data_IF_595806501561
#
_entry.id   IF_595806501561
#
_cell.length_a   1.000
_cell.length_b   1.000
_cell.length_c   1.000
_cell.angle_alpha   90.00
_cell.angle_beta   90.00
_cell.angle_gamma   90.00
#
_symmetry.space_group_name_H-M   'P 1'
#
loop_
_entity.id
_entity.type
_entity.pdbx_description
1 polymer ?
#
# COMPACT_ATOMS: atom_id res chain seq x y z
N UNK A 1 -59.24 -21.73 -36.64
CA UNK A 1 -59.10 -21.36 -34.78
C UNK A 1 -57.59 -22.37 -34.80
N UNK A 2 -56.58 -22.03 -34.07
CA UNK A 2 -55.02 -22.35 -33.62
C UNK A 2 -54.95 -21.71 -32.15
N UNK A 3 -54.64 -22.39 -30.90
CA UNK A 3 -54.50 -21.44 -29.85
C UNK A 3 -53.19 -21.08 -29.52
N UNK A 4 -53.09 -20.29 -28.49
CA UNK A 4 -52.17 -19.47 -28.03
C UNK A 4 -51.22 -20.56 -27.15
N UNK A 5 -49.79 -20.47 -27.10
CA UNK A 5 -49.02 -21.05 -25.99
C UNK A 5 -48.57 -20.08 -24.86
N UNK A 6 -48.94 -20.47 -23.86
CA UNK A 6 -48.79 -19.82 -22.61
C UNK A 6 -46.79 -20.15 -22.45
N UNK A 7 -46.56 -18.38 -21.38
CA UNK A 7 -44.58 -18.43 -21.64
C UNK A 7 -44.39 -19.53 -20.62
N UNK A 8 -43.02 -19.12 -20.62
CA UNK A 8 -41.81 -19.69 -19.61
C UNK A 8 -40.50 -18.56 -18.97
N UNK A 9 -40.98 -18.25 -18.00
CA UNK A 9 -39.96 -17.10 -17.54
C UNK A 9 -39.08 -17.99 -16.73
N UNK A 10 -37.64 -17.94 -17.73
CA UNK A 10 -36.89 -18.18 -17.63
C UNK A 10 -35.73 -17.30 -16.61
N UNK A 11 -36.10 -17.62 -15.16
CA UNK A 11 -35.31 -16.52 -14.34
C UNK A 11 -33.42 -16.91 -14.70
N UNK A 12 -32.45 -15.63 -14.89
CA UNK A 12 -31.18 -16.03 -14.94
C UNK A 12 -30.23 -16.29 -14.05
N UNK A 13 -29.95 -17.82 -14.74
CA UNK A 13 -28.45 -18.28 -14.15
C UNK A 13 -27.62 -17.79 -13.11
N UNK A 14 -27.43 -17.90 -12.26
CA UNK A 14 -25.98 -17.41 -11.00
C UNK A 14 -25.16 -18.10 -12.03
N UNK A 15 -23.78 -17.35 -12.34
CA UNK A 15 -22.78 -18.21 -12.65
C UNK A 15 -21.94 -18.49 -11.24
N UNK A 16 -21.77 -19.96 -11.71
CA UNK A 16 -21.25 -20.57 -10.25
C UNK A 16 -19.80 -20.46 -10.42
N UNK A 17 -19.34 -19.65 -9.75
CA UNK A 17 -17.58 -19.38 -9.43
C UNK A 17 -17.22 -20.40 -9.65
N UNK A 18 -16.04 -21.18 -10.43
CA UNK A 18 -15.05 -22.22 -10.03
C UNK A 18 -14.21 -22.06 -8.92
N UNK A 19 -14.61 -23.46 -8.16
CA UNK A 19 -13.88 -23.68 -7.23
C UNK A 19 -11.98 -23.67 -7.30
N UNK A 20 -11.42 -24.09 -8.60
CA UNK A 20 -9.89 -23.97 -8.65
C UNK A 20 -9.46 -22.27 -8.62
N UNK A 21 -10.35 -21.45 -8.27
CA UNK A 21 -9.65 -20.17 -8.14
C UNK A 21 -9.89 -19.81 -6.75
N UNK A 22 -10.48 -20.36 -6.59
CA UNK A 22 -10.12 -19.93 -4.85
C UNK A 22 -9.30 -20.89 -3.67
N UNK A 23 -8.39 -21.96 -4.57
CA UNK A 23 -7.23 -22.85 -3.65
C UNK A 23 -5.93 -22.25 -3.79
N UNK A 24 -5.88 -22.20 -2.36
CA UNK A 24 -4.48 -21.20 -1.94
C UNK A 24 -3.25 -22.32 -2.90
N UNK A 25 -2.88 -21.50 -3.88
CA UNK A 25 -1.63 -22.02 -4.84
C UNK A 25 -0.26 -22.23 -3.91
N UNK A 26 -0.09 -23.31 -3.35
CA UNK A 26 1.50 -23.51 -3.18
C UNK A 26 2.78 -22.81 -4.08
N UNK A 27 2.64 -22.24 -3.93
CA UNK A 27 4.20 -21.28 -4.35
C UNK A 27 5.63 -21.37 -4.04
N UNK A 28 5.31 -22.04 -2.90
CA UNK A 28 6.40 -22.33 -1.79
C UNK A 28 7.98 -22.84 -2.36
N UNK A 29 7.74 -24.00 -3.29
CA UNK A 29 8.70 -24.61 -4.17
C UNK A 29 9.36 -23.20 -5.57
N UNK A 30 8.59 -22.15 -5.80
CA UNK A 30 8.75 -21.87 -6.64
C UNK A 30 9.53 -20.46 -5.91
N UNK A 31 9.13 -20.08 -4.89
CA UNK A 31 9.72 -19.14 -3.73
C UNK A 31 11.44 -19.39 -3.28
N UNK A 32 10.90 -21.00 -2.78
CA UNK A 32 12.56 -21.44 -2.33
C UNK A 32 13.88 -21.76 -3.48
N UNK A 33 13.40 -22.19 -4.62
CA UNK A 33 14.00 -22.31 -5.49
C UNK A 33 14.48 -21.05 -5.98
N UNK A 34 13.98 -19.85 -5.92
CA UNK A 34 14.72 -18.33 -6.33
C UNK A 34 15.69 -17.84 -6.00
N UNK A 35 14.84 -18.08 -4.15
CA UNK A 35 16.40 -17.57 -3.03
C UNK A 35 17.22 -18.60 -3.02
N UNK A 36 17.41 -19.65 -3.46
CA UNK A 36 18.39 -20.71 -3.60
C UNK A 36 19.17 -20.62 -4.80
N UNK A 37 18.84 -20.04 -5.86
CA UNK A 37 19.59 -20.14 -7.18
C UNK A 37 20.17 -18.58 -7.12
N UNK A 38 20.02 -17.11 -6.25
CA UNK A 38 20.16 -15.82 -5.87
C UNK A 38 21.71 -16.72 -4.81
N UNK A 39 21.27 -17.35 -3.98
CA UNK A 39 22.68 -17.89 -3.17
C UNK A 39 23.50 -18.62 -3.71
N UNK A 40 23.35 -19.50 -4.80
CA UNK A 40 24.99 -20.03 -5.52
C UNK A 40 25.26 -19.10 -6.42
N UNK A 41 24.51 -17.95 -6.98
CA UNK A 41 25.11 -17.01 -7.39
C UNK A 41 26.19 -16.21 -6.62
N UNK A 42 25.88 -15.96 -5.38
CA UNK A 42 26.39 -15.36 -4.68
C UNK A 42 27.67 -16.21 -3.60
N UNK A 43 27.76 -17.41 -3.46
CA UNK A 43 28.44 -18.15 -2.18
C UNK A 43 30.19 -18.24 -3.32
N UNK A 44 30.15 -17.77 -4.28
CA UNK A 44 31.31 -17.89 -4.94
C UNK A 44 32.56 -17.07 -4.27
N UNK A 45 32.17 -15.94 -3.44
CA UNK A 45 32.90 -15.47 -2.54
C UNK A 45 32.64 -15.44 -1.03
N UNK A 46 33.44 -15.94 -0.37
CA UNK A 46 33.87 -15.69 1.35
C UNK A 46 33.39 -16.75 2.11
N UNK A 47 34.28 -16.86 3.80
CA UNK A 47 35.06 -17.53 4.36
C UNK A 47 33.44 -17.07 5.71
N UNK A 48 33.28 -18.32 6.09
CA UNK A 48 32.25 -18.58 7.31
C UNK A 48 32.67 -17.66 8.45
N UNK A 49 31.75 -16.83 9.10
CA UNK A 49 32.32 -16.19 10.52
C UNK A 49 31.73 -17.24 11.49
N UNK A 50 32.04 -17.72 12.28
CA UNK A 50 31.15 -18.26 13.62
C UNK A 50 31.63 -17.55 14.60
N UNK A 51 30.30 -17.25 15.75
CA UNK A 51 30.69 -16.45 17.07
C UNK A 51 29.53 -16.79 18.01
N UNK A 52 29.97 -16.86 18.88
CA UNK A 52 29.45 -17.84 20.23
C UNK A 52 28.88 -16.90 20.71
N UNK A 53 28.07 -16.71 21.74
CA UNK A 53 27.28 -16.03 23.19
C UNK A 53 27.29 -14.65 23.65
N UNK A 54 26.76 -13.62 24.48
CA UNK A 54 26.06 -14.02 25.01
C UNK A 54 24.33 -13.95 24.70
N UNK A 55 23.65 -14.05 26.01
CA UNK A 55 21.91 -14.28 25.41
C UNK A 55 21.76 -13.75 24.30
N UNK A 56 21.82 -13.80 23.11
CA UNK A 56 22.00 -12.72 21.65
C UNK A 56 20.64 -12.78 21.51
N UNK A 57 20.15 -11.49 21.45
CA UNK A 57 18.48 -10.94 21.15
C UNK A 57 19.03 -11.47 19.38
N UNK A 58 18.04 -12.16 19.09
CA UNK A 58 18.42 -13.17 17.89
C UNK A 58 17.90 -12.11 16.93
N UNK A 59 18.27 -12.13 15.36
CA UNK A 59 17.84 -11.40 14.24
C UNK A 59 16.51 -11.61 14.13
N UNK A 60 15.44 -12.33 15.14
CA UNK A 60 14.39 -12.28 15.03
C UNK A 60 13.33 -11.44 15.91
N UNK A 61 14.36 -11.51 17.24
CA UNK A 61 13.82 -10.56 18.03
C UNK A 61 13.79 -9.45 18.19
N UNK A 62 15.36 -8.57 17.37
CA UNK A 62 15.62 -7.51 16.97
C UNK A 62 14.58 -7.17 15.91
N UNK A 63 14.17 -7.75 14.85
CA UNK A 63 13.09 -7.68 13.71
C UNK A 63 12.17 -7.02 14.34
N UNK A 64 11.85 -8.32 14.99
CA UNK A 64 10.02 -8.14 15.97
C UNK A 64 9.98 -6.40 16.39
N UNK A 65 11.22 -6.55 17.27
CA UNK A 65 10.70 -5.14 18.30
C UNK A 65 11.32 -3.75 17.19
N UNK A 66 12.15 -4.10 16.06
CA UNK A 66 11.58 -2.84 15.10
C UNK A 66 11.04 -2.19 14.30
N UNK A 67 10.17 -3.79 14.16
CA UNK A 67 8.91 -3.84 12.88
C UNK A 67 7.77 -3.36 14.05
N UNK A 68 7.67 -3.69 15.39
CA UNK A 68 6.61 -2.96 16.23
C UNK A 68 6.74 -1.65 16.70
N UNK A 69 7.82 -1.19 16.93
CA UNK A 69 8.23 0.26 16.71
C UNK A 69 8.07 1.45 15.92
N UNK A 70 8.89 0.41 14.57
CA UNK A 70 8.96 1.77 13.85
C UNK A 70 7.79 1.66 12.67
N UNK A 71 7.37 0.62 12.78
CA UNK A 71 6.39 0.34 11.15
C UNK A 71 4.70 -0.01 12.01
N UNK A 72 4.56 -0.31 12.91
CA UNK A 72 3.22 -0.63 13.78
C UNK A 72 2.92 0.45 14.16
N UNK A 73 3.81 1.24 16.02
CA UNK A 73 3.50 2.00 16.21
C UNK A 73 3.58 3.86 15.68
N UNK A 74 5.17 3.59 15.22
CA UNK A 74 5.61 4.98 14.54
C UNK A 74 4.88 5.27 12.84
N UNK A 75 4.67 4.42 12.54
CA UNK A 75 3.95 4.84 11.07
C UNK A 75 2.75 4.33 10.91
N UNK A 76 2.49 3.31 11.13
CA UNK A 76 1.19 2.22 10.30
C UNK A 76 -0.55 2.48 11.21
N UNK A 77 -1.07 2.90 11.32
CA UNK A 77 -2.61 2.89 11.91
C UNK A 77 -3.31 1.46 11.60
N UNK A 78 -2.91 0.65 10.48
CA UNK A 78 -3.46 -0.67 10.06
C UNK A 78 -3.12 -1.70 10.59
N UNK A 79 -2.33 -1.69 12.19
CA UNK A 79 -2.51 -2.84 12.76
C UNK A 79 -2.61 -2.72 14.30
N UNK A 80 -3.83 -1.69 14.73
CA UNK A 80 -4.05 -1.19 16.02
C UNK A 80 -4.52 -2.71 16.68
N UNK A 81 -5.23 -3.68 15.97
CA UNK A 81 -5.41 -4.91 16.75
C UNK A 81 -4.32 -5.80 16.81
N UNK A 82 -3.64 -5.85 16.44
CA UNK A 82 -2.45 -6.55 16.56
C UNK A 82 -2.13 -7.01 17.70
N UNK A 83 -1.35 -5.57 18.60
CA UNK A 83 -1.49 -6.16 20.32
C UNK A 83 -2.17 -6.78 20.96
N UNK A 84 -3.33 -6.70 20.87
CA UNK A 84 -4.27 -7.40 21.69
C UNK A 84 -4.61 -8.42 20.72
N UNK A 85 -4.26 -8.93 19.72
CA UNK A 85 -4.17 -10.22 19.53
C UNK A 85 -3.54 -11.01 19.85
N UNK A 86 -1.63 -10.19 19.97
CA UNK A 86 -0.61 -11.02 19.97
C UNK A 86 -0.88 -11.61 21.53
N UNK A 87 -1.30 -10.79 22.46
CA UNK A 87 -1.22 -10.99 24.01
C UNK A 87 -2.11 -12.52 24.00
N UNK A 88 -3.11 -12.63 22.96
CA UNK A 88 -4.44 -13.58 23.25
C UNK A 88 -3.81 -14.64 22.86
N UNK A 89 -2.67 -14.63 21.93
CA UNK A 89 -2.21 -15.60 20.48
C UNK A 89 -1.37 -16.54 21.22
N UNK A 90 -1.33 -18.34 21.40
CA UNK A 90 0.22 -18.68 21.81
C UNK A 90 1.22 -18.16 20.56
N UNK A 91 2.28 -18.34 21.62
CA UNK A 91 3.65 -17.74 21.14
C UNK A 91 3.87 -19.17 19.95
N UNK A 92 4.10 -19.96 19.75
CA UNK A 92 3.97 -20.63 18.77
C UNK A 92 2.56 -20.86 17.64
N UNK A 93 2.00 -19.86 18.07
CA UNK A 93 0.69 -20.12 16.89
C UNK A 93 1.13 -19.20 15.38
N UNK A 94 0.22 -19.91 14.41
CA UNK A 94 0.27 -18.65 13.33
C UNK A 94 0.84 -17.11 13.26
N UNK A 95 0.01 -16.56 13.98
CA UNK A 95 0.25 -15.22 14.11
C UNK A 95 1.26 -14.50 14.19
N UNK A 96 2.36 -15.41 15.50
CA UNK A 96 3.49 -14.77 15.70
C UNK A 96 4.71 -15.84 14.63
N UNK A 97 4.42 -16.28 14.04
CA UNK A 97 5.03 -17.02 12.97
C UNK A 97 5.41 -15.91 11.84
N UNK A 98 3.95 -15.47 11.68
CA UNK A 98 3.36 -14.39 10.86
C UNK A 98 4.44 -12.98 11.07
N UNK A 99 4.19 -12.77 12.15
CA UNK A 99 4.61 -11.72 12.90
C UNK A 99 6.32 -11.27 12.64
N UNK A 100 6.86 -12.90 12.45
CA UNK A 100 8.32 -12.72 12.48
C UNK A 100 8.84 -12.97 11.11
N UNK A 101 7.67 -13.61 10.30
CA UNK A 101 8.69 -13.66 8.91
C UNK A 101 8.50 -12.25 8.44
N UNK A 102 6.97 -10.92 8.70
CA UNK A 102 7.04 -9.92 8.42
C UNK A 102 8.14 -8.78 8.80
N UNK A 103 8.46 -9.28 10.06
CA UNK A 103 9.42 -8.46 10.97
C UNK A 103 11.12 -8.92 10.03
N UNK A 104 11.40 -9.62 9.74
CA UNK A 104 12.62 -10.02 9.10
C UNK A 104 12.66 -9.47 7.89
N UNK A 105 11.40 -9.58 7.30
CA UNK A 105 11.50 -9.05 5.57
C UNK A 105 11.28 -7.50 5.75
N UNK A 106 10.68 -6.94 6.72
CA UNK A 106 11.06 -5.13 7.53
C UNK A 106 12.40 -4.93 7.76
N UNK A 107 13.21 -5.41 8.24
CA UNK A 107 14.59 -5.41 8.42
C UNK A 107 15.53 -5.75 7.63
N UNK A 108 15.33 -6.86 7.09
CA UNK A 108 15.81 -6.40 5.30
C UNK A 108 15.57 -5.38 4.96
N UNK A 109 14.58 -4.74 4.64
CA UNK A 109 14.17 -3.46 3.75
C UNK A 109 14.69 -2.43 4.58
N UNK A 110 14.92 -2.11 5.87
CA UNK A 110 15.34 -1.26 6.53
C UNK A 110 16.51 -1.01 6.37
N UNK A 111 17.53 -2.29 6.85
CA UNK A 111 18.83 -1.81 6.79
C UNK A 111 19.85 -1.77 5.15
N UNK A 112 18.75 -2.28 4.34
CA UNK A 112 19.10 -2.20 2.57
C UNK A 112 20.09 -1.22 2.51
N UNK A 113 21.51 -1.78 2.39
CA UNK A 113 22.81 -1.51 2.43
C UNK A 113 23.77 -2.29 1.53
N UNK A 114 24.49 -1.87 0.94
CA UNK A 114 25.40 -2.47 -0.13
C UNK A 114 26.27 -3.39 0.66
N UNK A 115 26.75 -2.60 1.50
CA UNK A 115 27.95 -3.27 2.69
C UNK A 115 27.35 -4.85 2.93
N UNK A 116 25.86 -4.33 3.79
CA UNK A 116 25.03 -5.87 4.24
C UNK A 116 24.44 -6.68 3.67
N UNK A 117 24.92 -6.93 2.54
CA UNK A 117 24.31 -7.72 1.51
C UNK A 117 24.53 -9.49 2.19
N UNK A 118 24.94 -9.37 2.37
CA UNK A 118 25.09 -11.36 3.34
C UNK A 118 24.10 -11.11 4.14
N UNK A 119 23.80 -10.11 5.11
CA UNK A 119 23.35 -9.83 6.19
C UNK A 119 21.56 -10.12 5.48
N UNK A 120 21.46 -8.81 4.71
CA UNK A 120 20.45 -9.06 3.90
C UNK A 120 19.78 -10.39 3.31
N UNK A 121 20.51 -11.15 3.00
CA UNK A 121 20.16 -12.59 2.17
C UNK A 121 19.64 -13.27 3.10
N UNK A 122 20.40 -13.64 4.55
CA UNK A 122 20.15 -14.01 5.68
C UNK A 122 18.82 -13.40 6.30
N UNK A 123 18.64 -12.23 5.90
CA UNK A 123 17.56 -12.17 7.04
C UNK A 123 16.42 -12.54 6.16
N UNK A 124 16.40 -12.09 4.73
CA UNK A 124 15.24 -12.97 3.51
C UNK A 124 15.24 -14.16 3.93
N UNK A 125 16.16 -15.19 3.56
CA UNK A 125 16.29 -16.09 4.31
C UNK A 125 15.30 -16.63 5.13
N UNK A 126 16.16 -16.19 6.41
CA UNK A 126 14.91 -16.36 7.29
C UNK A 126 13.57 -16.15 7.77
N UNK A 127 13.08 -15.04 6.69
CA UNK A 127 11.71 -14.27 6.86
C UNK A 127 11.39 -15.55 5.51
N UNK A 128 11.69 -15.87 4.61
CA UNK A 128 11.11 -16.64 3.85
C UNK A 128 11.28 -17.94 4.77
N UNK A 129 11.59 -18.39 5.49
CA UNK A 129 11.26 -19.47 5.66
C UNK A 129 10.46 -19.87 7.14
N UNK A 130 10.13 -18.73 7.71
CA UNK A 130 8.84 -18.19 8.31
C UNK A 130 7.81 -18.31 7.97
N UNK A 131 7.49 -17.24 6.47
CA UNK A 131 6.48 -17.61 6.03
C UNK A 131 5.65 -18.62 5.48
N UNK A 132 6.84 -19.81 5.00
CA UNK A 132 6.18 -21.02 4.71
C UNK A 132 5.48 -21.67 5.97
N UNK A 133 6.54 -21.61 7.30
CA UNK A 133 5.90 -22.03 8.29
C UNK A 133 4.47 -21.40 8.61
N UNK A 134 4.21 -20.68 8.30
CA UNK A 134 3.31 -19.28 8.85
C UNK A 134 1.74 -19.98 7.74
N UNK A 135 1.83 -20.24 6.69
CA UNK A 135 0.97 -20.67 5.94
C UNK A 135 0.82 -22.02 6.42
N UNK A 136 1.50 -22.67 6.54
CA UNK A 136 0.94 -24.16 6.74
C UNK A 136 0.39 -24.15 8.38
N UNK A 137 1.08 -23.31 8.52
CA UNK A 137 -0.01 -23.33 10.39
C UNK A 137 -1.29 -22.83 10.35
N UNK A 138 -1.73 -21.69 9.51
CA UNK A 138 -2.21 -21.14 8.83
C UNK A 138 -3.60 -22.18 8.31
N UNK A 139 -3.14 -22.97 7.47
CA UNK A 139 -3.92 -24.14 6.71
C UNK A 139 -4.08 -25.27 7.50
N UNK A 140 -3.27 -25.23 8.85
CA UNK A 140 -3.78 -26.11 9.62
C UNK A 140 -5.25 -25.54 11.02
N UNK A 141 -4.78 -24.78 11.11
CA UNK A 141 -6.07 -23.77 11.72
C UNK A 141 -7.38 -23.66 11.26
N UNK A 142 -7.21 -23.93 9.36
CA UNK A 142 -8.88 -23.39 8.99
C UNK A 142 -9.03 -24.99 8.60
N UNK A 143 -7.67 -26.05 8.69
CA UNK A 143 -8.78 -27.24 8.30
C UNK A 143 -9.11 -27.69 9.63
N UNK A 144 -8.75 -27.52 10.98
CA UNK A 144 -9.10 -27.53 12.08
C UNK A 144 -10.70 -26.96 12.58
N UNK A 145 -10.86 -26.08 12.38
CA UNK A 145 -12.23 -25.26 12.12
C UNK A 145 -13.41 -25.82 11.60
N UNK A 146 -12.96 -26.81 10.52
CA UNK A 146 -13.68 -27.15 9.91
C UNK A 146 -14.20 -28.14 10.01
N UNK A 147 -13.64 -29.36 10.80
CA UNK A 147 -14.17 -30.61 11.71
C UNK A 147 -14.44 -30.72 13.10
N UNK A 148 -14.50 -29.51 13.69
CA UNK A 148 -15.26 -28.75 15.01
C UNK A 148 -16.66 -28.55 14.45
N UNK A 149 -16.70 -27.90 13.79
CA UNK A 149 -18.40 -27.04 13.51
C UNK A 149 -19.63 -27.82 14.25
N UNK A 150 -19.36 -28.72 14.66
CA UNK A 150 -20.31 -29.69 15.25
C UNK A 150 -20.55 -29.66 16.80
N UNK A 151 -19.74 -28.33 17.22
CA UNK A 151 -19.70 -28.02 18.41
C UNK A 151 -19.85 -26.64 18.35
N UNK A 152 -21.45 -26.52 18.52
CA UNK A 152 -21.83 -25.01 18.92
C UNK A 152 -21.22 -24.60 20.34
N UNK A 153 -20.12 -23.69 20.85
CA UNK A 153 -20.13 -22.53 21.98
C UNK A 153 -18.82 -22.31 22.22
N UNK A 154 -18.65 -20.62 21.92
CA UNK A 154 -17.47 -20.33 21.85
C UNK A 154 -15.95 -20.81 21.67
N UNK A 155 -15.40 -20.40 20.73
CA UNK A 155 -13.81 -20.40 20.23
C UNK A 155 -14.10 -19.04 19.56
N UNK A 156 -14.21 -17.47 20.12
CA UNK A 156 -13.76 -16.63 20.09
C UNK A 156 -12.30 -16.18 19.34
N UNK A 157 -11.38 -15.95 18.51
CA UNK A 157 -10.26 -15.40 18.04
C UNK A 157 -9.18 -16.19 17.04
N UNK A 158 -9.64 -17.36 16.33
CA UNK A 158 -8.93 -18.32 15.65
C UNK A 158 -9.21 -17.39 14.13
N UNK A 159 -10.40 -17.01 13.61
CA UNK A 159 -10.76 -15.95 12.56
C UNK A 159 -9.44 -14.94 12.57
N UNK A 160 -9.81 -13.97 13.19
CA UNK A 160 -9.27 -12.51 13.47
C UNK A 160 -7.82 -12.86 13.31
N UNK A 161 -7.04 -13.83 14.39
CA UNK A 161 -5.63 -13.90 14.20
C UNK A 161 -5.55 -14.52 12.85
N UNK A 162 -6.22 -15.46 12.12
CA UNK A 162 -6.25 -15.92 10.85
C UNK A 162 -6.03 -14.82 9.81
N UNK A 163 -6.81 -13.90 9.76
CA UNK A 163 -7.19 -12.17 9.26
C UNK A 163 -5.84 -11.67 9.67
N UNK A 164 -5.47 -11.50 10.54
CA UNK A 164 -4.27 -10.81 10.52
C UNK A 164 -3.02 -11.21 10.28
N UNK A 165 -2.66 -13.01 10.55
CA UNK A 165 -2.09 -13.42 9.85
C UNK A 165 -1.73 -13.20 8.34
N UNK A 166 -2.39 -13.43 8.04
CA UNK A 166 -2.79 -13.87 6.18
C UNK A 166 -2.79 -12.33 5.53
N UNK A 167 -3.91 -11.45 5.98
CA UNK A 167 -4.24 -10.20 5.26
C UNK A 167 -3.08 -9.81 5.46
N UNK A 168 -2.68 -9.20 6.79
CA UNK A 168 -1.64 -8.04 7.17
C UNK A 168 -0.48 -8.46 7.35
N UNK A 169 0.08 -9.51 7.77
CA UNK A 169 1.83 -9.89 8.15
C UNK A 169 2.31 -10.67 6.97
N UNK A 170 1.64 -11.43 6.12
CA UNK A 170 1.76 -12.30 5.19
C UNK A 170 2.02 -11.51 3.77
N UNK A 171 0.94 -10.82 3.17
CA UNK A 171 0.82 -9.65 2.23
C UNK A 171 1.79 -8.81 2.25
N UNK A 172 2.04 -7.88 3.74
CA UNK A 172 3.43 -7.26 3.77
C UNK A 172 4.54 -7.78 3.42
N UNK A 173 4.43 -9.08 3.71
CA UNK A 173 6.03 -9.89 3.69
C UNK A 173 5.96 -9.72 2.11
N UNK A 174 5.42 -10.35 1.62
CA UNK A 174 5.13 -10.90 -0.21
C UNK A 174 5.39 -9.71 -0.83
N UNK A 175 4.73 -8.43 -0.15
CA UNK A 175 5.10 -6.85 -1.09
C UNK A 175 6.71 -6.52 -0.66
N UNK A 176 7.40 -6.82 0.08
CA UNK A 176 8.83 -6.21 0.84
C UNK A 176 9.88 -6.93 -0.05
N UNK A 177 9.48 -8.96 0.21
CA UNK A 177 10.39 -10.00 -0.55
C UNK A 177 10.38 -9.89 -1.87
N UNK A 178 8.97 -9.43 -2.42
CA UNK A 178 8.90 -9.66 -3.93
C UNK A 178 9.05 -8.64 -4.85
N UNK A 179 9.74 -7.81 -4.56
CA UNK A 179 10.41 -6.28 -5.32
C UNK A 179 10.66 -6.30 -6.87
N UNK A 180 11.01 -7.51 -7.38
CA UNK A 180 11.50 -7.83 -8.65
C UNK A 180 10.33 -8.26 -9.82
N UNK A 181 9.40 -9.00 -9.14
CA UNK A 181 8.51 -9.75 -9.78
C UNK A 181 6.81 -9.09 -10.23
N UNK A 182 6.52 -9.37 -11.43
CA UNK A 182 5.39 -9.32 -12.00
C UNK A 182 4.29 -10.09 -11.63
N UNK A 183 4.56 -10.93 -10.44
CA UNK A 183 3.40 -12.07 -10.16
C UNK A 183 2.10 -11.20 -9.04
N UNK A 184 1.26 -10.26 -9.86
CA UNK A 184 -0.04 -9.88 -9.73
C UNK A 184 -1.22 -10.40 -9.15
N UNK A 185 -1.24 -12.17 -9.20
CA UNK A 185 -1.47 -13.25 -8.77
C UNK A 185 -1.36 -13.59 -7.64
N UNK A 186 -0.02 -13.41 -6.70
CA UNK A 186 -0.14 -13.87 -5.28
C UNK A 186 -0.51 -12.88 -4.64
N UNK A 187 -0.57 -11.22 -5.02
CA UNK A 187 -0.76 -10.95 -4.12
C UNK A 187 -2.25 -10.20 -4.09
N UNK A 188 -3.04 -10.65 -4.98
CA UNK A 188 -4.56 -10.92 -4.68
C UNK A 188 -5.01 -12.09 -4.35
N UNK A 189 -4.21 -12.67 -3.66
CA UNK A 189 -4.71 -14.31 -3.00
C UNK A 189 -4.52 -13.79 -2.10
N UNK A 190 -3.95 -13.50 -1.07
CA UNK A 190 -4.14 -13.43 0.51
C UNK A 190 -5.35 -12.28 0.44
N UNK A 191 -4.74 -11.14 0.05
CA UNK A 191 -6.44 -10.10 0.54
C UNK A 191 -7.61 -10.49 -0.53
N UNK A 192 -7.68 -11.73 -1.14
CA UNK A 192 -9.22 -12.51 -1.48
C UNK A 192 -9.53 -13.34 -0.06
N UNK A 193 -8.28 -14.19 0.15
CA UNK A 193 -8.61 -15.33 1.28
C UNK A 193 -9.20 -14.60 2.27
N UNK A 194 -8.35 -13.66 2.90
CA UNK A 194 -8.87 -12.58 3.87
C UNK A 194 -10.56 -12.16 3.77
N UNK A 195 -10.70 -11.73 3.08
CA UNK A 195 -12.17 -11.25 2.42
C UNK A 195 -13.19 -12.22 2.42
N UNK A 196 -12.59 -13.52 2.22
CA UNK A 196 -13.52 -14.41 2.09
C UNK A 196 -13.83 -15.66 3.72
N UNK A 197 -12.53 -15.24 4.29
CA UNK A 197 -12.94 -15.40 5.47
C UNK A 197 -13.97 -14.32 6.39
N UNK A 198 -13.58 -13.57 6.05
CA UNK A 198 -14.66 -12.04 6.97
C UNK A 198 -16.36 -12.04 6.74
N UNK A 199 -16.41 -13.09 4.88
CA UNK A 199 -17.98 -13.04 4.62
C UNK A 199 -18.28 -14.39 5.52
N UNK A 200 -17.60 -15.47 5.06
CA UNK A 200 -18.42 -16.78 5.42
C UNK A 200 -17.89 -17.28 6.78
N UNK A 201 -17.45 -16.20 7.99
CA UNK A 201 -18.01 -15.88 9.25
C UNK A 201 -18.97 -16.18 9.37
N UNK A 202 -19.39 -17.65 10.03
CA UNK A 202 -20.83 -17.34 10.38
C UNK A 202 -22.04 -16.41 11.69
N UNK A 203 -21.06 -15.47 11.91
CA UNK A 203 -21.84 -14.87 12.68
C UNK A 203 -20.90 -13.25 12.60
N UNK A 204 -20.89 -12.88 11.47
CA UNK A 204 -19.96 -11.80 11.15
C UNK A 204 -21.05 -10.46 12.05
N UNK A 205 -20.42 -10.20 13.04
CA UNK A 205 -21.53 -9.45 14.11
C UNK A 205 -20.34 -7.44 13.54
N UNK A 206 -21.01 -6.53 12.98
CA UNK A 206 -19.59 -5.72 12.50
C UNK A 206 -19.79 -4.81 14.00
N UNK A 207 -20.98 -4.65 14.85
CA UNK A 207 -20.91 -3.85 16.02
C UNK A 207 -19.57 -4.26 16.75
N UNK A 208 -18.85 -5.07 16.82
CA UNK A 208 -18.17 -5.60 17.27
C UNK A 208 -16.54 -5.24 16.61
N UNK A 209 -15.68 -4.22 17.34
CA UNK A 209 -14.48 -3.08 16.63
C UNK A 209 -13.65 -4.02 16.35
N UNK A 210 -13.14 -4.80 16.90
CA UNK A 210 -11.81 -5.58 16.24
C UNK A 210 -12.57 -6.44 14.64
N UNK A 211 -13.26 -6.83 15.28
CA UNK A 211 -14.17 -7.67 13.58
C UNK A 211 -14.73 -6.24 12.52
N UNK A 212 -14.75 -5.38 12.86
CA UNK A 212 -15.22 -3.86 11.93
C UNK A 212 -13.73 -3.59 11.68
N UNK A 213 -12.76 -3.10 12.30
CA UNK A 213 -11.36 -2.82 11.86
C UNK A 213 -10.46 -3.91 11.26
N UNK A 214 -11.03 -5.49 11.49
CA UNK A 214 -10.28 -6.24 10.56
C UNK A 214 -10.86 -6.45 9.16
N UNK A 215 -12.25 -6.21 9.33
CA UNK A 215 -12.90 -6.17 7.71
C UNK A 215 -12.69 -4.83 7.00
N UNK A 216 -12.58 -3.37 7.32
CA UNK A 216 -12.45 -2.58 7.08
C UNK A 216 -10.89 -2.38 6.38
N UNK A 217 -10.36 -3.17 6.81
CA UNK A 217 -8.60 -3.15 6.80
C UNK A 217 -8.55 -3.94 5.66
N UNK A 218 -8.89 -5.25 5.69
CA UNK A 218 -8.88 -6.50 4.66
C UNK A 218 -9.85 -5.55 3.25
N UNK A 219 -10.86 -4.81 3.07
CA UNK A 219 -11.59 -4.08 2.34
C UNK A 219 -10.22 -2.97 1.40
N UNK A 220 -9.40 -1.99 2.69
CA UNK A 220 -8.72 -1.36 1.89
C UNK A 220 -7.27 -2.27 1.41
N UNK A 221 -7.13 -3.21 1.53
CA UNK A 221 -5.49 -4.10 1.37
C UNK A 221 -5.99 -4.44 -0.38
N UNK A 222 -7.26 -5.30 -0.27
CA UNK A 222 -7.52 -5.70 -1.18
C UNK A 222 -8.07 -4.86 -2.19
N UNK A 223 -8.37 -3.80 -2.16
CA UNK A 223 -8.57 -2.19 -3.09
C UNK A 223 -7.18 -1.88 -3.39
N UNK A 224 -6.19 -1.71 -2.33
CA UNK A 224 -4.81 -1.33 -2.88
C UNK A 224 -4.53 -2.36 -3.65
N UNK A 225 -4.21 -3.97 -3.56
CA UNK A 225 -3.68 -4.45 -4.56
C UNK A 225 -5.35 -4.98 -5.74
N UNK A 226 -6.71 -4.39 -6.09
CA UNK A 226 -7.05 -3.80 -7.37
C UNK A 226 -6.22 -2.94 -8.38
N UNK A 227 -5.82 -1.69 -7.45
CA UNK A 227 -5.38 -0.79 -7.74
C UNK A 227 -3.95 -1.04 -8.19
N UNK A 228 -3.44 -1.49 -7.88
CA UNK A 228 -2.14 -2.25 -8.62
C UNK A 228 -1.94 -2.73 -9.50
N UNK A 229 -2.90 -4.21 -9.27
CA UNK A 229 -2.99 -4.66 -10.35
C UNK A 229 -3.85 -4.30 -11.57
N UNK A 230 -4.25 -3.32 -11.64
CA UNK A 230 -4.86 -2.50 -12.83
C UNK A 230 -6.22 -3.29 -13.13
N UNK A 231 -6.89 -4.13 -12.13
CA UNK A 231 -7.90 -4.72 -12.19
C UNK A 231 -9.57 -4.08 -11.66
N UNK A 232 -10.61 -4.28 -11.65
CA UNK A 232 -11.84 -3.78 -10.88
C UNK A 232 -11.98 -3.85 -9.86
N UNK A 233 -12.37 -3.44 -9.14
CA UNK A 233 -12.64 -3.86 -7.90
C UNK A 233 -13.76 -5.07 -7.79
N UNK A 234 -13.37 -6.25 -7.25
CA UNK A 234 -14.90 -7.13 -7.18
C UNK A 234 -15.89 -6.75 -6.78
N UNK A 235 -17.23 -7.28 -6.90
CA UNK A 235 -18.72 -7.09 -6.35
C UNK A 235 -18.76 -7.34 -4.82
N UNK A 236 -17.75 -8.29 -4.43
CA UNK A 236 -17.38 -9.26 -2.98
C UNK A 236 -17.11 -8.22 -2.12
N UNK A 237 -16.13 -7.10 -2.51
CA UNK A 237 -15.85 -6.03 -1.80
C UNK A 237 -16.74 -4.68 -2.00
N UNK A 238 -17.19 -4.68 -3.22
CA UNK A 238 -18.52 -3.36 -2.75
C UNK A 238 -19.20 -3.45 -1.60
N UNK A 239 -19.95 -5.26 -2.06
CA UNK A 239 -20.61 -5.57 -0.34
C UNK A 239 -20.58 -5.64 0.79
N UNK A 240 -19.30 -5.52 0.57
CA UNK A 240 -18.52 -6.06 2.19
C UNK A 240 -18.58 -4.46 2.45
N UNK A 241 -18.10 -3.65 1.30
CA UNK A 241 -17.99 -2.16 2.13
C UNK A 241 -19.53 -1.45 2.22
N UNK A 242 -20.50 -1.54 1.63
CA UNK A 242 -21.90 -1.75 2.07
C UNK A 242 -22.55 -1.96 3.01
N UNK A 243 -22.21 -3.34 3.57
CA UNK A 243 -22.26 -3.71 5.15
C UNK A 243 -21.66 -2.83 6.46
N UNK A 244 -20.11 -2.50 5.63
CA UNK A 244 -19.13 -1.54 6.95
C UNK A 244 -19.98 -0.04 6.85
N UNK A 245 -20.69 0.25 6.44
CA UNK A 245 -21.29 1.92 6.14
C UNK A 245 -21.56 2.56 7.16
N UNK A 246 -22.58 1.36 7.76
CA UNK A 246 -23.04 1.67 9.06
C UNK A 246 -22.34 1.79 10.23
N UNK A 247 -21.23 1.26 10.24
CA UNK A 247 -20.08 1.31 11.39
C UNK A 247 -18.86 2.14 11.23
N UNK A 248 -18.70 2.19 9.97
CA UNK A 248 -17.17 3.03 9.52
C UNK A 248 -18.02 4.38 9.14
N UNK A 249 -17.52 5.59 9.55
CA UNK A 249 -18.18 6.84 9.44
C UNK A 249 -16.78 8.38 9.20
N UNK A 250 -15.59 7.71 9.64
CA UNK A 250 -14.78 8.53 9.47
C UNK A 250 -14.54 9.03 8.41
N UNK A 251 -13.27 10.33 7.73
CA UNK A 251 -13.16 10.46 6.33
C UNK A 251 -11.73 9.79 6.21
N UNK A 252 -11.50 8.69 6.11
CA UNK A 252 -10.57 8.12 5.90
C UNK A 252 -11.22 6.61 4.77
N UNK A 253 -12.62 6.62 5.62
CA UNK A 253 -13.85 5.65 4.82
C UNK A 253 -14.41 6.38 3.94
N UNK A 254 -14.92 7.58 3.45
CA UNK A 254 -15.17 8.16 2.72
C UNK A 254 -14.29 8.25 1.43
N UNK A 255 -12.89 8.60 2.14
CA UNK A 255 -11.75 8.70 0.77
C UNK A 255 -11.45 7.28 0.16
N UNK A 256 -11.59 6.30 0.90
CA UNK A 256 -11.25 4.73 0.26
C UNK A 256 -12.57 4.50 -0.86
N UNK A 257 -13.54 5.30 -0.86
CA UNK A 257 -14.57 5.26 -1.64
C UNK A 257 -14.91 5.87 -2.93
N UNK A 258 -13.74 7.25 -3.19
CA UNK A 258 -13.42 7.70 -4.53
C UNK A 258 -12.31 6.97 -4.75
N UNK A 259 -11.34 6.15 -3.62
CA UNK A 259 -10.36 5.61 -4.33
C UNK A 259 -11.09 4.24 -4.94
N UNK A 260 -12.30 3.62 -4.65
CA UNK A 260 -12.58 2.27 -5.75
C UNK A 260 -13.08 2.80 -6.94
N UNK A 261 -13.86 3.95 -7.36
CA UNK A 261 -13.92 5.03 -8.39
C UNK A 261 -13.16 5.25 -9.41
N UNK A 262 -11.60 5.81 -9.22
CA UNK A 262 -10.10 5.73 -9.49
C UNK A 262 -9.64 4.34 -10.03
N UNK A 263 -9.65 3.54 -8.95
CA UNK A 263 -9.52 1.95 -9.72
C UNK A 263 -9.82 1.81 -10.42
N UNK A 264 -11.42 1.79 -10.20
CA UNK A 264 -12.55 1.11 -11.45
C UNK A 264 -12.16 1.87 -12.61
N UNK A 265 -12.16 2.93 -12.79
CA UNK A 265 -11.82 4.18 -13.86
C UNK A 265 -9.97 3.49 -14.48
N UNK A 266 -9.24 3.75 -14.06
CA UNK A 266 -8.78 2.86 -14.45
C UNK A 266 -8.27 1.51 -15.28
N UNK A 267 -9.38 1.12 -14.31
CA UNK A 267 -9.61 -0.38 -15.16
C UNK A 267 -10.50 -0.90 -16.20
N UNK A 268 -11.15 0.08 -16.08
CA UNK A 268 -11.97 0.61 -18.04
C UNK A 268 -10.80 1.44 -18.49
N UNK A 269 -9.95 2.10 -18.36
CA UNK A 269 -8.99 2.31 -19.96
C UNK A 269 -8.15 1.59 -20.07
N UNK A 270 -7.85 0.48 -19.05
CA UNK A 270 -6.87 -0.38 -19.51
C UNK A 270 -8.04 -1.41 -20.44
N UNK A 271 -9.27 -1.81 -20.48
CA UNK A 271 -9.93 -2.44 -21.29
C UNK A 271 -10.59 -4.10 -20.66
N UNK A 272 -10.39 -2.96 -19.13
CA UNK A 272 -10.91 -4.03 -18.22
C UNK A 272 -12.31 -4.03 -17.42
N UNK A 273 -13.15 -3.44 -18.29
CA UNK A 273 -14.35 -3.14 -17.98
C UNK A 273 -15.16 -3.91 -16.55
N UNK A 274 -16.09 -3.58 -15.73
CA UNK A 274 -16.34 -4.52 -14.86
C UNK A 274 -17.09 -5.16 -15.20
N UNK A 275 -17.70 -5.27 -16.05
CA UNK A 275 -19.07 -5.89 -17.09
C UNK A 275 -18.77 -6.65 -18.37
N UNK A 276 -17.01 -6.86 -19.01
CA UNK A 276 -16.72 -7.42 -20.04
C UNK A 276 -17.16 -6.22 -20.97
N UNK A 277 -17.55 -5.10 -21.24
CA UNK A 277 -18.05 -4.39 -22.43
C UNK A 277 -16.97 -3.97 -23.02
N UNK A 278 -17.04 -3.19 -23.98
CA UNK A 278 -16.52 -2.37 -25.55
C UNK A 278 -15.19 -1.40 -24.85
N UNK A 279 -14.16 -0.92 -25.28
CA UNK A 279 -12.97 0.15 -25.11
C UNK A 279 -13.87 1.46 -24.77
N UNK A 280 -13.25 1.59 -23.76
CA UNK A 280 -13.31 2.83 -22.97
C UNK A 280 -13.90 4.10 -24.13
N UNK A 281 -14.70 4.59 -24.09
CA UNK A 281 -14.87 5.84 -24.32
C UNK A 281 -14.83 7.33 -23.79
N UNK A 282 -13.99 7.84 -24.58
CA UNK A 282 -13.30 9.07 -24.21
C UNK A 282 -14.05 10.15 -23.20
N UNK A 283 -14.90 9.98 -23.91
CA UNK A 283 -16.50 11.00 -23.25
C UNK A 283 -16.81 10.56 -21.53
N UNK A 284 -17.07 9.06 -21.73
CA UNK A 284 -17.37 8.45 -19.66
C UNK A 284 -16.41 8.60 -19.74
N UNK A 285 -14.91 8.30 -19.97
CA UNK A 285 -13.95 8.87 -19.12
C UNK A 285 -13.50 10.47 -18.31
N UNK A 286 -13.72 11.09 -19.49
CA UNK A 286 -13.78 12.44 -19.03
C UNK A 286 -15.00 13.00 -17.90
N UNK A 287 -16.02 12.66 -18.47
CA UNK A 287 -17.26 12.56 -17.55
C UNK A 287 -17.04 12.31 -15.85
N UNK A 288 -16.61 10.80 -16.12
CA UNK A 288 -15.93 10.30 -14.30
C UNK A 288 -14.82 10.80 -13.70
N UNK A 289 -13.90 11.24 -14.45
CA UNK A 289 -12.67 11.91 -14.33
C UNK A 289 -13.26 13.26 -13.77
N UNK A 290 -13.70 14.07 -13.79
CA UNK A 290 -14.24 15.48 -13.44
C UNK A 290 -14.84 14.95 -11.87
N UNK A 291 -16.07 14.16 -12.06
CA UNK A 291 -16.71 14.11 -10.79
C UNK A 291 -15.72 13.48 -9.94
N UNK A 292 -15.35 12.53 -10.03
CA UNK A 292 -13.86 12.11 -8.84
C UNK A 292 -13.42 13.18 -8.31
N UNK A 293 -12.78 14.21 -9.85
CA UNK A 293 -11.83 15.22 -8.97
C UNK A 293 -12.20 16.03 -7.79
N UNK A 294 -13.77 16.44 -8.49
CA UNK A 294 -14.83 17.63 -7.91
C UNK A 294 -14.83 16.78 -6.15
N UNK A 295 -15.22 15.78 -6.38
CA UNK A 295 -15.57 15.27 -4.80
C UNK A 295 -14.10 15.01 -3.96
N UNK A 296 -13.06 14.72 -4.76
CA UNK A 296 -11.46 14.55 -4.34
C UNK A 296 -11.28 16.12 -3.57
N UNK A 297 -11.84 16.96 -4.41
CA UNK A 297 -11.62 18.34 -3.80
C UNK A 297 -12.55 18.97 -2.68
N UNK A 298 -13.64 18.19 -3.09
CA UNK A 298 -14.19 18.54 -1.68
C UNK A 298 -13.72 17.68 -0.39
N UNK A 299 -13.24 16.49 -0.40
CA UNK A 299 -12.44 15.82 0.70
C UNK A 299 -11.05 16.68 1.23
N UNK A 300 -10.20 17.21 0.31
CA UNK A 300 -9.34 18.45 0.36
C UNK A 300 -9.79 19.31 1.39
N UNK A 301 -10.73 20.00 0.82
CA UNK A 301 -11.12 21.21 2.25
C UNK A 301 -11.94 20.79 3.13
N UNK A 302 -11.80 19.57 3.34
CA UNK A 302 -12.32 18.88 4.70
C UNK A 302 -11.26 18.98 5.26
N UNK A 303 -10.16 18.08 5.21
CA UNK A 303 -9.07 17.87 5.52
C UNK A 303 -8.65 18.89 5.73
N UNK A 304 -8.17 19.89 5.14
CA UNK A 304 -7.46 21.64 5.15
C UNK A 304 -8.14 22.20 6.40
N UNK A 305 -9.51 21.84 7.15
CA UNK A 305 -9.96 22.51 8.37
C UNK A 305 -10.06 21.39 9.37
N UNK A 306 -9.35 20.46 9.35
CA UNK A 306 -9.27 19.46 10.46
C UNK A 306 -7.86 19.24 10.75
N UNK A 307 -6.90 19.26 9.52
CA UNK A 307 -5.54 19.49 9.65
C UNK A 307 -4.72 20.32 8.59
N UNK A 308 -5.42 21.63 9.07
CA UNK A 308 -4.82 22.92 8.47
C UNK A 308 -2.95 22.49 8.25
N UNK A 309 -2.47 22.65 7.59
CA UNK A 309 -1.15 23.14 7.22
C UNK A 309 -0.84 24.44 7.76
N UNK A 310 0.22 24.14 8.64
CA UNK A 310 1.60 25.62 9.23
C UNK A 310 2.54 26.16 7.79
N UNK A 311 2.20 27.26 7.37
CA UNK A 311 3.32 27.89 6.39
C UNK A 311 4.82 28.44 7.04
N UNK A 312 5.56 27.75 6.93
CA UNK A 312 6.62 28.24 7.67
C UNK A 312 7.50 29.27 6.51
N UNK A 313 7.86 30.62 6.92
CA UNK A 313 8.57 30.79 5.64
C UNK A 313 10.18 30.76 6.08
N UNK A 314 10.90 31.23 5.29
CA UNK A 314 12.77 30.91 5.78
C UNK A 314 12.82 32.37 4.94
N UNK A 315 14.19 32.91 5.49
CA UNK A 315 14.90 34.17 4.62
C UNK A 315 16.03 33.34 4.65
N UNK A 316 16.95 32.33 5.11
CA UNK A 316 17.79 31.71 4.38
C UNK A 316 17.48 31.13 3.61
N UNK A 317 18.06 30.84 2.31
CA UNK A 317 18.19 29.54 1.33
C UNK A 317 18.41 28.36 1.47
N UNK A 318 17.55 27.24 1.74
CA UNK A 318 17.78 25.78 2.08
C UNK A 318 17.49 25.18 0.54
N UNK A 319 18.59 24.75 0.48
CA UNK A 319 18.39 23.66 -0.97
C UNK A 319 16.90 22.48 -0.76
N UNK A 320 16.75 22.24 0.19
CA UNK A 320 16.08 21.27 0.73
C UNK A 320 13.83 21.85 1.00
N UNK A 321 14.42 23.16 0.56
CA UNK A 321 13.21 23.98 0.40
C UNK A 321 12.73 24.68 -0.58
N UNK A 322 11.78 24.12 -1.85
CA UNK A 322 10.88 24.88 -3.03
C UNK A 322 10.90 25.88 -2.84
N UNK A 323 11.49 27.36 -3.30
CA UNK A 323 11.22 28.52 -2.94
C UNK A 323 11.41 29.21 -2.08
N UNK A 324 10.57 29.68 -0.97
CA UNK A 324 10.63 30.24 0.40
C UNK A 324 9.73 29.88 1.59
N UNK A 325 8.95 29.15 1.44
CA UNK A 325 7.82 28.64 2.43
C UNK A 325 8.24 27.07 2.36
N UNK A 326 7.41 26.31 3.45
CA UNK A 326 7.18 24.68 3.52
C UNK A 326 6.03 24.44 4.31
N UNK A 327 5.42 23.77 4.12
CA UNK A 327 4.29 23.18 4.89
C UNK A 327 4.76 21.99 5.89
N UNK A 328 3.98 22.56 7.56
CA UNK A 328 4.14 21.56 8.45
C UNK A 328 2.88 21.06 8.89
N UNK A 329 2.45 19.85 8.73
CA UNK A 329 0.94 19.27 9.16
C UNK A 329 1.22 18.94 10.45
N UNK A 330 0.07 18.89 11.02
CA UNK A 330 0.20 18.33 12.98
C UNK A 330 0.35 16.97 13.01
N UNK A 331 0.82 16.24 11.75
CA UNK A 331 0.65 14.95 12.48
C UNK A 331 1.40 14.37 10.72
N UNK A 332 2.39 13.24 11.12
CA UNK A 332 2.68 12.49 9.68
C UNK A 332 1.29 12.03 9.32
N UNK A 333 0.13 11.20 9.68
CA UNK A 333 -0.73 10.28 9.38
C UNK A 333 -1.35 11.79 8.76
N UNK A 334 -1.86 13.12 9.22
CA UNK A 334 -2.25 14.16 8.63
C UNK A 334 -1.82 14.39 7.82
N UNK A 335 -0.22 14.60 7.14
CA UNK A 335 0.36 14.54 6.11
C UNK A 335 0.09 13.50 4.98
N UNK A 336 -0.01 12.29 5.36
CA UNK A 336 -0.04 11.32 4.28
C UNK A 336 -1.11 11.28 3.51
N UNK A 337 -2.39 10.93 4.36
CA UNK A 337 -3.49 11.42 3.73
C UNK A 337 -3.86 12.29 2.89
N UNK A 338 -3.41 13.62 3.39
CA UNK A 338 -3.35 15.11 2.70
C UNK A 338 -2.83 14.76 1.30
N UNK A 339 -1.85 13.87 1.17
CA UNK A 339 -0.83 13.88 0.04
C UNK A 339 -1.35 12.66 -0.63
N UNK A 340 -2.08 11.95 -0.07
CA UNK A 340 -2.87 10.76 -0.99
C UNK A 340 -3.95 11.49 -1.65
N UNK A 341 -4.70 12.20 -1.09
CA UNK A 341 -5.67 13.16 -1.61
C UNK A 341 -5.27 13.52 -3.26
N UNK A 342 -4.06 14.53 -2.93
CA UNK A 342 -4.02 15.47 -3.85
C UNK A 342 -2.68 14.51 -4.59
N UNK A 343 -2.06 13.27 -4.34
CA UNK A 343 -1.93 12.26 -5.80
C UNK A 343 -3.37 12.15 -6.78
N UNK A 344 -3.91 11.71 -6.03
CA UNK A 344 -5.23 11.13 -6.35
C UNK A 344 -5.79 12.27 -7.62
N UNK A 345 -5.76 13.35 -7.28
CA UNK A 345 -6.33 14.60 -7.79
C UNK A 345 -5.54 14.56 -8.65
N UNK A 346 -3.96 14.88 -8.52
CA UNK A 346 -3.04 14.99 -9.42
C UNK A 346 -3.03 13.94 -10.59
N UNK A 347 -3.55 12.67 -10.37
CA UNK A 347 -3.55 11.92 -11.42
C UNK A 347 -4.88 12.31 -12.35
N UNK A 348 -6.03 12.37 -11.88
CA UNK A 348 -7.41 12.57 -12.27
C UNK A 348 -6.77 13.47 -12.95
N UNK A 349 -6.44 14.86 -12.64
CA UNK A 349 -6.05 15.98 -13.73
C UNK A 349 -5.62 15.51 -14.85
N UNK A 350 -4.35 14.38 -14.61
CA UNK A 350 -3.24 13.89 -15.80
C UNK A 350 -4.55 13.82 -16.83
N UNK A 351 -5.77 12.95 -16.04
CA UNK A 351 -6.37 11.95 -17.30
C UNK A 351 -7.23 12.82 -18.06
N UNK A 352 -7.63 13.87 -17.22
CA UNK A 352 -8.58 15.13 -17.70
C UNK A 352 -7.83 15.63 -19.02
N UNK A 353 -6.71 16.01 -18.14
CA UNK A 353 -6.17 16.97 -19.92
C UNK A 353 -5.07 15.51 -20.67
N UNK A 354 -5.31 14.47 -20.83
CA UNK A 354 -4.84 13.89 -21.68
C UNK A 354 -5.92 13.21 -22.57
N UNK A 355 -7.23 13.20 -22.02
CA UNK A 355 -8.53 13.22 -22.62
C UNK A 355 -9.40 14.22 -23.69
N UNK A 356 -8.97 15.38 -23.26
CA UNK A 356 -9.52 16.60 -23.47
C UNK A 356 -8.89 16.93 -24.44
N UNK A 357 -7.46 16.67 -24.67
CA UNK A 357 -6.62 17.38 -25.88
C UNK A 357 -6.81 17.81 -27.34
N UNK A 358 -8.09 17.04 -27.50
CA UNK A 358 -8.70 16.95 -28.71
C UNK A 358 -9.57 18.37 -29.07
N UNK A 359 -10.63 18.84 -27.78
CA UNK A 359 -11.29 19.90 -27.86
C UNK A 359 -11.66 20.81 -26.61
N UNK A 360 -11.11 22.61 -26.91
CA UNK A 360 -11.03 23.54 -25.91
C UNK A 360 -10.19 24.26 -25.46
N UNK A 361 -9.39 25.06 -25.77
CA UNK A 361 -8.59 25.89 -25.40
C UNK A 361 -8.62 26.17 -23.57
N UNK A 362 -9.85 26.26 -22.94
CA UNK A 362 -9.85 26.68 -22.06
C UNK A 362 -10.11 25.84 -20.72
N UNK A 363 -10.38 24.53 -20.84
CA UNK A 363 -10.36 23.62 -19.42
C UNK A 363 -9.34 23.07 -19.66
N UNK A 364 -7.73 23.15 -20.98
CA UNK A 364 -6.83 22.71 -20.80
C UNK A 364 -5.80 23.90 -19.66
N UNK A 365 -5.83 25.48 -20.04
CA UNK A 365 -5.38 26.15 -18.81
C UNK A 365 -6.08 25.64 -17.56
N UNK A 366 -7.31 25.46 -16.98
CA UNK A 366 -7.84 25.36 -16.10
C UNK A 366 -7.04 24.10 -15.25
N UNK A 367 -6.88 23.12 -16.29
CA UNK A 367 -6.33 21.54 -15.56
C UNK A 367 -4.94 21.87 -14.94
N UNK A 368 -4.19 22.34 -16.27
CA UNK A 368 -2.67 22.93 -16.06
C UNK A 368 -2.46 23.77 -14.46
N UNK A 369 -3.64 24.94 -14.36
CA UNK A 369 -3.36 25.22 -13.33
C UNK A 369 -3.34 24.02 -11.85
N UNK A 370 -4.86 23.71 -12.15
CA UNK A 370 -5.03 22.56 -10.80
C UNK A 370 -3.71 21.89 -10.67
N UNK A 371 -2.96 21.30 -12.12
CA UNK A 371 -1.47 20.50 -11.24
C UNK A 371 -0.92 21.39 -10.93
N UNK A 372 -0.67 22.41 -11.31
CA UNK A 372 0.45 23.32 -11.18
C UNK A 372 0.57 23.72 -9.14
N UNK A 373 -1.10 23.50 -8.95
CA UNK A 373 -1.08 24.21 -7.32
C UNK A 373 -0.84 22.60 -6.97
N UNK A 374 -1.33 21.94 -6.87
CA UNK A 374 -1.11 20.38 -6.52
C UNK A 374 0.65 19.71 -6.22
N UNK A 375 1.36 20.00 -7.51
CA UNK A 375 2.70 19.57 -7.62
C UNK A 375 3.36 20.61 -6.19
N UNK A 376 3.05 21.64 -6.13
CA UNK A 376 3.66 23.06 -5.23
C UNK A 376 3.42 22.52 -3.99
N UNK A 377 1.74 21.97 -4.08
CA UNK A 377 1.61 21.50 -2.21
C UNK A 377 2.39 19.93 -2.29
N UNK A 378 2.12 19.37 -2.70
CA UNK A 378 2.67 18.13 -2.38
C UNK A 378 4.42 18.32 -1.94
N UNK A 379 5.26 19.06 -2.87
CA UNK A 379 6.64 19.34 -3.10
C UNK A 379 6.35 20.41 -1.69
N UNK A 380 5.57 21.33 -1.23
CA UNK A 380 5.67 21.93 0.50
C UNK A 380 5.81 21.51 1.34
N UNK A 381 5.69 20.25 1.27
CA UNK A 381 5.01 19.06 2.44
C UNK A 381 6.12 18.42 2.38
N UNK A 382 7.47 18.79 1.73
CA UNK A 382 8.68 17.18 2.04
C UNK A 382 9.33 17.88 2.93
N UNK A 383 9.49 19.16 3.03
CA UNK A 383 10.61 19.65 4.12
C UNK A 383 10.54 19.04 5.72
N UNK A 384 9.47 18.68 6.05
CA UNK A 384 9.08 18.56 7.36
C UNK A 384 9.94 16.93 7.71
N UNK A 385 10.13 16.38 6.51
CA UNK A 385 10.47 14.74 6.77
C UNK A 385 11.70 14.71 6.42
N UNK A 386 12.53 16.14 5.71
CA UNK A 386 13.94 15.97 5.90
C UNK A 386 14.64 16.77 6.20
N UNK A 387 14.15 18.03 7.04
CA UNK A 387 14.47 19.31 8.04
C UNK A 387 14.53 18.73 9.39
N UNK A 388 15.76 17.89 10.42
CA UNK A 388 15.63 17.86 11.56
C UNK A 388 15.60 19.59 12.08
N UNK A 389 14.54 19.38 12.50
CA UNK A 389 13.78 20.29 13.51
C UNK A 389 15.21 19.99 14.80
N UNK A 390 16.48 20.46 14.95
CA UNK A 390 17.03 20.46 16.08
C UNK A 390 16.14 21.70 17.01
N UNK A 391 15.87 21.54 18.40
CA UNK A 391 15.50 22.31 19.59
C UNK A 391 15.94 23.33 19.01
N UNK A 392 15.16 25.03 19.71
CA UNK A 392 15.60 26.02 19.71
C UNK A 392 17.22 26.54 19.81
N UNK A 393 17.79 26.78 18.79
CA UNK A 393 19.21 27.58 18.78
C UNK A 393 20.03 26.88 18.42
N UNK A 394 20.19 25.66 18.23
CA UNK A 394 20.90 24.82 17.89
C UNK A 394 21.64 24.25 16.23
N UNK A 395 22.57 24.62 15.97
CA UNK A 395 23.28 24.37 14.74
C UNK A 395 23.16 22.69 14.02
N UNK A 396 22.20 22.93 12.99
CA UNK A 396 22.12 21.30 12.17
C UNK A 396 22.99 20.33 11.88
N UNK A 397 23.64 19.98 12.90
CA UNK A 397 25.00 18.58 12.53
C UNK A 397 24.74 18.14 11.43
N UNK A 398 25.20 17.57 10.74
CA UNK A 398 24.96 17.36 9.79
C UNK A 398 24.88 15.77 9.87
N UNK A 399 23.50 15.56 10.00
CA UNK A 399 23.01 14.21 10.16
C UNK A 399 23.39 13.07 9.04
N UNK A 400 24.60 11.95 8.86
CA UNK A 400 25.07 11.37 8.12
C UNK A 400 24.15 10.32 7.62
N UNK A 401 22.68 9.99 8.59
CA UNK A 401 21.77 9.06 7.56
C UNK A 401 20.38 9.62 8.49
N UNK A 402 19.31 10.11 8.05
CA UNK A 402 18.15 10.50 8.70
C UNK A 402 18.17 9.19 9.12
N UNK A 403 17.05 9.88 10.52
CA UNK A 403 16.46 8.29 11.35
C UNK A 403 15.90 7.39 11.10
N UNK A 404 15.94 6.27 11.40
CA UNK A 404 14.93 5.17 11.10
C UNK A 404 13.25 5.50 10.25
N UNK A 405 13.08 6.31 11.35
CA UNK A 405 11.66 6.24 11.42
C UNK A 405 11.28 7.52 10.00
N UNK A 406 12.28 8.35 10.51
CA UNK A 406 12.17 9.32 9.03
C UNK A 406 12.34 8.81 7.77
N UNK A 407 13.42 8.29 7.87
CA UNK A 407 13.27 7.21 6.40
C UNK A 407 12.24 6.74 5.79
N UNK A 408 11.25 6.22 7.17
CA UNK A 408 9.93 5.44 6.40
C UNK A 408 9.16 6.70 5.80
N UNK A 409 8.79 7.65 6.80
CA UNK A 409 8.67 8.89 5.93
C UNK A 409 8.54 9.23 5.19
N UNK A 410 10.05 9.68 4.68
CA UNK A 410 10.84 9.85 3.28
C UNK A 410 9.91 8.76 2.04
N UNK A 411 10.03 7.22 2.39
CA UNK A 411 9.58 6.79 1.32
C UNK A 411 8.21 6.81 1.07
N UNK A 412 7.40 7.75 2.17
CA UNK A 412 5.68 7.75 1.61
C UNK A 412 5.58 8.64 0.86
N UNK A 413 6.72 9.88 0.60
CA UNK A 413 6.89 11.13 -0.27
C UNK A 413 7.66 10.61 -2.00
N UNK A 414 7.66 9.15 -1.93
CA UNK A 414 8.53 9.22 -3.25
C UNK A 414 7.26 8.90 -4.41
N UNK A 415 6.51 8.53 -4.24
CA UNK A 415 4.89 8.70 -5.28
C UNK A 415 4.33 9.70 -5.82
N UNK A 416 4.03 10.93 -4.57
CA UNK A 416 3.80 12.23 -5.03
C UNK A 416 4.99 12.95 -5.78
N UNK A 417 6.33 12.27 -5.15
CA UNK A 417 7.37 13.50 -5.65
C UNK A 417 7.47 12.89 -7.41
N UNK A 418 7.48 11.78 -7.36
CA UNK A 418 7.89 11.16 -9.07
C UNK A 418 6.61 11.66 -10.19
N UNK A 419 5.37 11.52 -9.39
CA UNK A 419 4.29 12.10 -9.94
C UNK A 419 4.39 13.50 -10.03
N UNK A 420 4.93 14.23 -9.35
CA UNK A 420 4.72 15.57 -9.64
C UNK A 420 6.12 16.24 -10.58
N UNK A 421 7.13 15.47 -10.62
CA UNK A 421 8.12 15.52 -11.29
C UNK A 421 7.46 14.89 -12.98
N UNK A 422 6.48 13.88 -13.06
CA UNK A 422 6.40 13.92 -14.42
C UNK A 422 5.47 14.70 -15.08
N UNK A 423 4.43 15.39 -14.07
CA UNK A 423 2.93 16.03 -14.67
C UNK A 423 3.38 17.96 -14.42
N UNK A 424 4.62 18.28 -13.79
CA UNK A 424 5.08 19.46 -13.30
C UNK A 424 5.58 20.15 -15.15
N UNK A 425 5.25 21.24 -15.33
CA UNK A 425 6.07 21.98 -16.40
C UNK A 425 7.10 22.72 -16.20
N UNK A 426 7.23 23.30 -14.63
CA UNK A 426 8.27 24.00 -14.20
C UNK A 426 9.78 23.50 -13.87
N UNK A 427 10.16 23.50 -14.93
CA UNK A 427 11.72 23.30 -14.98
C UNK A 427 12.84 22.95 -13.75
N UNK A 428 12.72 24.18 -13.10
CA UNK A 428 13.01 24.13 -11.70
C UNK A 428 12.51 23.42 -10.61
N UNK A 429 11.41 23.15 -10.24
CA UNK A 429 10.76 22.13 -9.57
C UNK A 429 11.43 20.82 -10.15
N UNK A 430 10.93 19.83 -11.29
CA UNK A 430 12.05 19.18 -11.81
C UNK A 430 13.22 18.87 -11.26
N UNK A 431 13.93 19.72 -11.71
CA UNK A 431 15.28 19.95 -10.87
C UNK A 431 15.43 19.52 -9.71
N UNK A 432 14.89 20.29 -8.65
CA UNK A 432 14.75 20.42 -7.54
C UNK A 432 14.21 19.18 -6.80
N UNK A 433 13.15 18.36 -7.56
CA UNK A 433 12.59 17.14 -7.33
C UNK A 433 13.74 15.84 -7.24
N UNK A 434 14.24 15.78 -8.48
CA UNK A 434 15.67 14.88 -8.44
C UNK A 434 16.66 15.34 -7.64
N UNK A 435 16.97 16.29 -7.16
CA UNK A 435 17.99 16.90 -6.17
C UNK A 435 17.85 16.19 -4.89
N UNK A 436 16.12 16.46 -3.95
CA UNK A 436 15.52 16.32 -3.44
C UNK A 436 15.72 14.03 -3.43
N UNK A 437 15.31 13.97 -4.53
CA UNK A 437 15.50 12.58 -4.65
C UNK A 437 16.81 11.94 -4.30
N UNK A 438 17.86 12.28 -4.81
CA UNK A 438 19.33 12.37 -4.64
C UNK A 438 19.65 12.17 -2.89
N UNK A 439 19.41 13.12 -2.56
CA UNK A 439 19.64 13.71 -1.31
C UNK A 439 18.93 12.90 -0.43
N UNK A 440 17.81 12.35 -0.52
CA UNK A 440 17.37 11.08 -0.35
C UNK A 440 17.66 9.60 -0.04
N UNK A 441 18.44 9.59 -1.37
CA UNK A 441 18.95 7.96 -1.30
C UNK A 441 19.94 7.99 -0.64
N UNK A 442 21.26 9.15 -0.53
CA UNK A 442 22.50 9.45 -0.31
C UNK A 442 21.99 9.49 1.38
N UNK A 443 20.91 9.97 2.09
CA UNK A 443 20.57 9.64 3.51
C UNK A 443 20.09 8.72 4.20
N UNK A 444 20.16 7.13 3.14
CA UNK A 444 19.20 6.10 3.70
C UNK A 444 18.15 5.35 3.06
N UNK A 445 17.57 6.84 2.20
CA UNK A 445 16.09 6.30 1.14
C UNK A 445 16.31 5.41 0.06
N UNK A 446 17.33 4.26 0.22
CA UNK A 446 17.70 3.73 -1.08
C UNK A 446 16.73 3.68 -2.32
N UNK A 447 15.50 3.49 -2.26
CA UNK A 447 14.52 3.54 -3.39
C UNK A 447 14.18 4.78 -3.77
N UNK A 448 14.94 6.23 -3.45
CA UNK A 448 14.76 7.01 -3.84
C UNK A 448 15.59 6.93 -5.23
N UNK A 449 16.62 6.52 -5.35
CA UNK A 449 17.40 6.38 -6.39
C UNK A 449 16.66 5.48 -7.93
N UNK A 450 16.04 4.75 -7.32
CA UNK A 450 15.58 3.84 -8.14
C UNK A 450 14.22 4.36 -8.76
N UNK A 451 13.79 5.70 -7.64
CA UNK A 451 12.94 6.56 -8.86
C UNK A 451 13.33 7.59 -9.36
N UNK A 452 14.81 8.16 -8.60
CA UNK A 452 15.24 9.47 -9.14
C UNK A 452 16.07 8.75 -11.61
N UNK A 453 16.52 7.77 -10.95
CA UNK A 453 16.94 6.84 -11.95
C UNK A 453 16.05 6.61 -12.92
N UNK A 454 14.45 6.48 -13.00
CA UNK A 454 13.31 6.54 -13.85
C UNK A 454 13.65 7.44 -14.95
N UNK A 455 14.26 8.51 -14.85
CA UNK A 455 15.15 8.94 -16.72
C UNK A 455 14.96 8.02 -17.56
N UNK A 456 14.41 8.61 -18.53
CA UNK A 456 14.46 7.75 -20.01
C UNK A 456 13.22 6.77 -20.39
N UNK A 457 12.47 7.05 -21.46
CA UNK A 457 11.27 6.27 -21.93
C UNK A 457 10.26 6.38 -22.22
N UNK A 458 9.67 7.42 -22.99
CA UNK A 458 8.45 7.28 -23.89
C UNK A 458 6.99 6.25 -22.98
N UNK A 459 6.14 7.25 -23.07
CA UNK A 459 4.97 7.19 -22.92
C UNK A 459 4.68 5.74 -21.52
N UNK A 460 4.19 6.87 -20.27
CA UNK A 460 3.19 6.44 -19.30
C UNK A 460 3.34 4.60 -19.42
N UNK A 461 4.45 4.11 -18.85
CA UNK A 461 4.62 2.29 -18.79
C UNK A 461 3.89 2.17 -18.09
N UNK A 462 2.47 1.44 -17.86
CA UNK A 462 1.65 0.82 -16.69
C UNK A 462 2.73 0.44 -15.58
N UNK A 463 4.20 -0.03 -16.36
CA UNK A 463 5.39 -0.36 -14.53
C UNK A 463 5.62 0.83 -14.17
N UNK A 464 5.51 1.61 -14.12
CA UNK A 464 6.23 2.92 -13.35
C UNK A 464 5.09 3.67 -12.50
N UNK A 465 3.59 3.60 -13.02
CA UNK A 465 2.23 3.73 -12.21
C UNK A 465 2.09 2.92 -11.38
N UNK A 466 2.12 1.75 -11.60
CA UNK A 466 2.29 0.13 -10.78
C UNK A 466 3.31 0.53 -9.75
N UNK A 467 4.62 0.61 -10.29
CA UNK A 467 5.88 0.94 -9.10
C UNK A 467 5.76 2.37 -8.18
N UNK A 468 5.30 3.49 -8.56
CA UNK A 468 5.16 4.29 -7.96
C UNK A 468 3.82 4.06 -6.99
N UNK A 469 2.66 3.73 -6.98
CA UNK A 469 1.66 3.06 -6.42
C UNK A 469 2.05 1.96 -5.76
N UNK A 470 3.27 1.35 -6.38
CA UNK A 470 4.27 0.39 -5.09
C UNK A 470 4.79 1.18 -4.08
N UNK A 471 5.60 1.86 -4.36
CA UNK A 471 6.06 2.68 -3.37
C UNK A 471 5.58 3.27 -2.36
N UNK A 472 4.13 3.94 -2.95
CA UNK A 472 3.23 3.90 -1.52
C UNK A 472 2.12 2.65 -1.00
N UNK A 473 2.92 1.30 -1.12
CA UNK A 473 2.35 0.20 -0.53
C UNK A 473 2.53 0.15 1.01
N UNK A 474 3.68 1.18 1.44
CA UNK A 474 4.16 0.97 2.75
C UNK A 474 3.78 1.76 4.08
N UNK A 475 2.51 2.56 3.75
CA UNK A 475 2.44 3.54 4.38
C UNK A 475 0.82 3.86 5.01
N UNK A 476 0.45 3.66 4.56
CA UNK A 476 -1.41 3.94 4.84
C UNK A 476 -2.17 2.73 5.22
#
# INVERSE_FOLDING_TARGET
>A
MRPVPEGQTELPRVPRLDSTQLLFRDETKTTASKVSARLTAATSHSHIFSIRDPPHLTWEDISRDTFLSLYVVGLSHTFDTLPALLTNSPPSGHLHISLGAASLAFMSFHLNRPDLLLLLLLLLLLASRQYVAAIRSIRSALSSNNNNSSNLHHKPNNDDEVIQSALLLLDLYEKIANRHEHQSASWLSHARGALHLVRDRANTDFSNPTTCQLANTAAAALMRSCGIAGIPVPPSLLSLREDLNSYVRDAKWSFTGLVVGIVNLRAYMQGQPPSGGAAACASVVLRRAKILDEHMALVEKRLQRSWRATKTFTTAYNPLIFGRYYDVYPSHHATQVTNAVRMMRLELNSIIRHVDGDEEVAIESLTGEVIRELTRHLCAGVPQFLLVIGGEGGTSLPVCTLPPLQRLHCCTMLTPLYLSFCLTEDSYMKEWILQILVYMAEHGVKLASDVSQCRIGSLIRPRIRARAWATSRWYT
#
